data_IF_864054189111
#
_entry.id   IF_864054189111
#
_cell.length_a   1.000
_cell.length_b   1.000
_cell.length_c   1.000
_cell.angle_alpha   90.00
_cell.angle_beta   90.00
_cell.angle_gamma   90.00
#
_symmetry.space_group_name_H-M   'P 1'
#
loop_
_entity.id
_entity.type
_entity.pdbx_description
1 polymer ?
#
# COMPACT_ATOMS: atom_id res chain seq x y z
N UNK A 1 -5.74 29.86 -1.47
CA UNK A 1 -5.49 28.48 -0.92
C UNK A 1 -6.77 27.83 -0.39
N UNK A 2 -6.18 26.03 -1.34
CA UNK A 2 -6.84 24.87 -1.30
C UNK A 2 -6.76 24.28 0.26
N UNK A 3 -7.60 23.51 0.60
CA UNK A 3 -7.24 22.96 1.57
C UNK A 3 -7.27 21.21 0.84
N UNK A 4 -6.55 20.19 1.57
CA UNK A 4 -7.40 18.83 0.96
C UNK A 4 -7.79 18.23 2.32
N UNK A 5 -9.34 17.64 1.58
CA UNK A 5 -10.45 17.59 3.07
C UNK A 5 -10.06 16.37 3.78
N UNK A 6 -8.45 15.43 3.24
CA UNK A 6 -8.25 14.15 3.81
C UNK A 6 -7.51 14.60 5.16
N UNK A 7 -5.68 15.51 4.48
CA UNK A 7 -4.32 15.55 4.69
C UNK A 7 -4.92 16.61 5.92
N UNK A 8 -5.97 17.96 5.32
CA UNK A 8 -5.98 18.75 6.37
C UNK A 8 -4.98 19.91 6.12
N UNK A 9 -3.97 19.54 4.86
CA UNK A 9 -2.87 20.96 4.88
C UNK A 9 -2.99 21.64 3.69
N UNK A 10 -2.60 23.29 4.03
CA UNK A 10 -2.52 23.98 3.17
C UNK A 10 -1.89 23.43 1.48
N UNK A 11 -2.83 23.59 0.18
CA UNK A 11 -2.24 23.49 -0.97
C UNK A 11 -2.45 24.89 -1.58
N UNK A 12 -1.53 24.63 -2.80
CA UNK A 12 -1.50 25.45 -3.58
C UNK A 12 -2.74 25.82 -4.59
N UNK A 13 -3.55 26.56 -4.87
CA UNK A 13 -4.46 26.64 -6.03
C UNK A 13 -4.00 25.62 -7.08
N UNK A 14 -3.24 25.93 -7.73
CA UNK A 14 -2.99 24.58 -9.14
C UNK A 14 -2.21 23.29 -8.75
N UNK A 15 -2.71 23.06 -7.42
CA UNK A 15 -2.54 21.04 -7.32
C UNK A 15 -4.13 20.98 -7.66
N UNK A 16 -3.98 20.04 -8.17
CA UNK A 16 -5.08 19.05 -8.61
C UNK A 16 -5.19 17.72 -7.99
N UNK A 17 -4.08 17.02 -7.49
CA UNK A 17 -3.85 16.01 -6.86
C UNK A 17 -3.02 16.33 -5.90
N UNK A 18 -3.70 15.97 -4.72
CA UNK A 18 -2.47 16.32 -3.19
C UNK A 18 -1.15 15.68 -2.83
N UNK A 19 -0.35 16.28 -2.78
CA UNK A 19 1.41 15.22 -2.68
C UNK A 19 1.29 14.20 -1.52
N UNK A 20 0.76 14.40 -0.63
CA UNK A 20 0.98 13.85 1.16
C UNK A 20 0.01 12.60 0.64
N UNK A 21 -1.22 13.02 0.43
CA UNK A 21 -2.44 11.70 0.08
C UNK A 21 -2.60 10.99 -1.72
N UNK A 22 -2.18 11.75 -2.10
CA UNK A 22 -2.69 11.61 -3.84
C UNK A 22 -4.36 11.62 -4.09
N UNK A 23 -4.95 12.37 -2.71
CA UNK A 23 -6.44 12.56 -3.69
C UNK A 23 -6.49 13.55 -4.56
N UNK A 24 -7.56 13.42 -5.26
CA UNK A 24 -8.01 14.24 -6.40
C UNK A 24 -8.80 15.12 -5.71
N UNK A 25 -8.36 16.64 -5.80
CA UNK A 25 -8.85 17.51 -5.52
C UNK A 25 -9.84 18.36 -6.12
N UNK A 26 -9.99 18.31 -7.71
CA UNK A 26 -10.84 19.03 -8.36
C UNK A 26 -11.84 18.22 -9.20
N UNK A 27 -12.92 18.61 -9.29
CA UNK A 27 -14.50 17.53 -9.58
C UNK A 27 -13.92 17.29 -11.55
N UNK A 28 -13.41 17.91 -11.92
CA UNK A 28 -12.87 17.22 -13.38
C UNK A 28 -11.97 16.05 -12.83
N UNK A 29 -11.08 16.06 -12.14
CA UNK A 29 -10.08 15.30 -11.92
C UNK A 29 -10.53 14.32 -10.94
N UNK A 30 -11.29 14.30 -10.00
CA UNK A 30 -12.51 13.54 -9.83
C UNK A 30 -13.13 12.37 -10.52
N UNK A 31 -13.79 13.20 -11.68
CA UNK A 31 -14.41 12.48 -12.84
C UNK A 31 -13.41 11.60 -13.59
N UNK A 32 -12.37 12.40 -14.69
CA UNK A 32 -11.23 11.71 -14.93
C UNK A 32 -10.45 10.50 -14.23
N UNK A 33 -10.55 10.56 -12.74
CA UNK A 33 -10.07 9.46 -12.51
C UNK A 33 -11.35 8.46 -12.15
N UNK A 34 -11.94 8.54 -12.66
CA UNK A 34 -13.49 7.58 -12.17
C UNK A 34 -13.77 7.37 -11.00
N UNK A 35 -13.61 8.26 -10.19
CA UNK A 35 -13.96 8.75 -9.06
C UNK A 35 -15.24 9.18 -8.67
N UNK A 36 -16.18 8.21 -7.45
CA UNK A 36 -17.73 8.62 -7.18
C UNK A 36 -17.21 9.32 -5.94
N UNK A 37 -17.98 10.64 -5.90
CA UNK A 37 -18.37 11.38 -4.83
C UNK A 37 -18.48 10.63 -3.80
N UNK A 38 -18.70 9.17 -2.90
CA UNK A 38 -18.08 8.73 -2.24
C UNK A 38 -16.89 8.32 -1.33
N UNK A 39 -16.53 8.47 -0.58
CA UNK A 39 -15.70 7.88 0.04
C UNK A 39 -15.56 6.70 -0.08
N UNK A 40 -14.96 5.71 -0.82
CA UNK A 40 -14.68 4.68 -1.26
C UNK A 40 -13.72 4.47 -0.16
N UNK A 41 -13.98 3.68 1.57
CA UNK A 41 -12.86 3.69 2.12
C UNK A 41 -11.94 2.10 1.61
N UNK A 42 -11.33 2.01 0.25
CA UNK A 42 -9.78 1.58 -0.01
C UNK A 42 -9.16 0.99 1.32
N UNK A 43 -8.65 -0.11 1.21
CA UNK A 43 -7.67 -0.32 2.59
C UNK A 43 -6.82 0.64 2.19
N UNK A 44 -6.20 1.16 2.96
CA UNK A 44 -4.97 2.51 3.08
C UNK A 44 -5.14 3.07 2.19
N UNK A 45 -5.95 3.73 1.90
CA UNK A 45 -6.42 5.08 1.38
C UNK A 45 -5.66 6.38 1.98
N UNK A 46 -5.70 6.35 3.16
CA UNK A 46 -5.16 7.31 4.08
C UNK A 46 -3.75 7.67 3.70
N UNK A 47 -3.43 6.86 3.27
CA UNK A 47 -1.81 6.38 3.21
C UNK A 47 -1.20 6.86 2.03
N UNK A 48 0.24 7.44 1.95
CA UNK A 48 1.11 7.83 0.47
C UNK A 48 1.26 6.85 -0.09
N UNK A 49 1.46 6.73 -1.68
CA UNK A 49 1.58 5.53 -2.62
C UNK A 49 3.10 4.46 -1.82
N UNK A 50 3.80 5.49 -1.57
CA UNK A 50 5.08 4.39 -1.46
C UNK A 50 4.93 3.37 -0.15
N UNK A 51 4.02 3.38 0.28
CA UNK A 51 3.56 2.93 1.63
C UNK A 51 3.06 1.18 0.93
N UNK A 52 2.44 1.59 -0.35
CA UNK A 52 1.54 0.21 -0.73
C UNK A 52 2.92 -0.59 -1.33
N UNK A 53 3.96 -0.25 -1.45
CA UNK A 53 4.88 -1.12 -1.93
C UNK A 53 5.57 -2.17 -0.65
N UNK A 54 5.26 -1.71 0.84
CA UNK A 54 5.23 -3.04 1.76
C UNK A 54 5.04 -4.13 1.86
N UNK A 55 3.98 -4.51 1.43
CA UNK A 55 3.25 -5.98 0.73
C UNK A 55 4.87 -6.10 0.10
N UNK A 56 4.77 -5.74 -1.18
CA UNK A 56 6.11 -6.41 -2.44
C UNK A 56 7.38 -7.05 -1.60
N UNK A 57 7.41 -5.36 -0.34
CA UNK A 57 9.06 -5.66 -0.03
C UNK A 57 9.03 -6.82 0.93
N UNK A 58 8.09 -6.92 1.84
CA UNK A 58 7.97 -7.99 2.87
C UNK A 58 7.66 -9.51 2.10
N UNK A 59 7.36 -9.55 0.95
CA UNK A 59 7.31 -10.91 0.16
C UNK A 59 8.73 -10.87 -0.83
N UNK A 60 9.01 -9.70 -1.28
CA UNK A 60 10.90 -10.03 -1.68
C UNK A 60 11.29 -11.03 -0.52
N UNK A 61 11.62 -9.88 0.41
CA UNK A 61 12.56 -10.72 1.65
C UNK A 61 11.97 -12.11 2.09
N UNK A 62 10.52 -12.43 2.37
CA UNK A 62 10.38 -13.45 2.67
C UNK A 62 10.98 -14.86 2.20
N UNK A 63 10.66 -14.43 0.64
CA UNK A 63 11.25 -15.47 -0.88
C UNK A 63 12.65 -15.55 -0.63
N UNK A 64 13.34 -14.34 -0.49
CA UNK A 64 14.75 -14.40 -0.23
C UNK A 64 15.57 -15.47 0.88
N UNK A 65 15.30 -15.30 1.95
CA UNK A 65 14.98 -15.96 3.43
C UNK A 65 14.52 -17.30 3.06
N UNK A 66 13.47 -17.82 2.23
CA UNK A 66 12.68 -18.93 1.96
C UNK A 66 13.66 -19.53 1.22
N UNK A 67 13.99 -19.39 0.34
CA UNK A 67 14.96 -19.77 -0.84
C UNK A 67 16.50 -20.26 -0.18
N UNK A 68 16.70 -19.14 0.85
CA UNK A 68 18.36 -19.50 1.72
C UNK A 68 18.20 -20.93 2.80
N UNK A 69 17.05 -20.57 3.48
CA UNK A 69 16.51 -21.78 4.64
C UNK A 69 16.58 -23.20 3.43
N UNK A 70 16.00 -23.00 2.65
CA UNK A 70 15.51 -24.59 1.84
C UNK A 70 16.77 -25.18 1.03
N UNK A 71 17.53 -24.59 1.63
CA UNK A 71 19.32 -24.49 0.12
C UNK A 71 19.33 -26.17 0.51
N UNK A 72 19.08 -26.88 1.58
CA UNK A 72 19.57 -28.07 2.42
C UNK A 72 18.31 -28.95 2.28
N UNK A 73 17.73 -29.03 2.06
CA UNK A 73 15.93 -29.12 2.39
C UNK A 73 15.55 -30.60 1.08
N UNK A 74 14.87 -31.06 1.39
CA UNK A 74 14.49 -32.01 0.31
C UNK A 74 13.67 -31.49 -1.03
N UNK A 75 13.32 -32.01 -2.43
CA UNK A 75 13.00 -31.53 -3.31
C UNK A 75 11.69 -30.67 -2.97
N UNK A 76 10.62 -31.53 -2.36
CA UNK A 76 9.59 -31.23 -2.20
C UNK A 76 9.64 -29.98 -1.48
N UNK A 77 10.35 -29.89 0.16
CA UNK A 77 10.59 -28.72 0.24
C UNK A 77 11.03 -27.42 -0.62
N UNK A 78 11.94 -27.57 -1.53
CA UNK A 78 12.11 -26.39 -1.81
C UNK A 78 11.48 -26.01 -3.07
N UNK A 79 10.44 -26.99 -3.05
CA UNK A 79 8.88 -26.56 -4.59
C UNK A 79 7.82 -25.74 -3.88
N UNK A 80 7.81 -26.17 -2.30
CA UNK A 80 6.70 -25.52 -1.44
C UNK A 80 6.79 -24.50 -1.13
N UNK A 81 7.78 -24.04 -0.14
CA UNK A 81 8.46 -23.28 0.73
C UNK A 81 8.97 -22.01 0.11
N UNK A 82 9.55 -21.82 -0.83
CA UNK A 82 9.66 -20.47 -1.77
C UNK A 82 8.43 -20.14 -2.25
N UNK A 83 7.07 -20.42 -3.02
CA UNK A 83 6.19 -19.73 -3.06
C UNK A 83 5.40 -19.87 -1.63
N UNK A 84 4.65 -20.88 -1.00
CA UNK A 84 4.51 -20.39 0.36
C UNK A 84 4.57 -19.02 0.97
N UNK A 85 6.06 -18.94 0.94
CA UNK A 85 6.59 -17.82 1.73
C UNK A 85 6.33 -16.00 1.29
N UNK A 86 6.29 -16.25 -0.45
CA UNK A 86 6.27 -15.24 -1.17
C UNK A 86 4.48 -14.85 -0.60
N UNK A 87 3.49 -15.70 -0.43
CA UNK A 87 1.99 -15.44 -0.07
C UNK A 87 1.89 -14.69 1.32
N UNK A 88 2.84 -15.45 2.45
CA UNK A 88 2.50 -15.35 3.96
C UNK A 88 3.51 -13.97 3.99
N UNK A 89 4.45 -13.81 3.29
CA UNK A 89 5.09 -12.55 3.20
C UNK A 89 4.20 -11.30 2.82
N UNK A 90 3.78 -11.39 2.03
CA UNK A 90 2.51 -10.51 1.17
C UNK A 90 1.72 -9.98 2.12
N UNK A 91 1.06 -11.46 2.54
CA UNK A 91 -0.07 -11.03 3.40
C UNK A 91 0.18 -10.37 5.22
N UNK A 92 1.74 -10.89 5.46
CA UNK A 92 2.11 -9.99 6.75
C UNK A 92 2.29 -8.98 6.30
N UNK A 93 3.09 -8.36 4.99
CA UNK A 93 2.52 -7.31 4.57
C UNK A 93 1.59 -6.12 4.87
N UNK A 94 0.95 -6.90 4.12
CA UNK A 94 -0.79 -6.54 4.41
C UNK A 94 -1.34 -5.84 5.97
N UNK A 95 -0.92 -6.62 6.99
CA UNK A 95 -1.12 -6.67 7.92
C UNK A 95 -0.41 -5.23 8.22
N UNK A 96 1.23 -5.25 8.13
CA UNK A 96 1.75 -3.64 8.54
C UNK A 96 1.35 -2.77 7.70
N UNK A 97 1.01 -2.57 7.06
CA UNK A 97 0.20 -1.56 6.12
C UNK A 97 -1.19 -1.13 6.99
N UNK A 98 -1.43 -1.94 7.27
CA UNK A 98 -3.13 -2.08 7.85
C UNK A 98 -2.81 -1.43 9.19
N UNK A 99 -2.05 -1.46 9.91
CA UNK A 99 -1.42 -1.41 11.22
C UNK A 99 -1.08 0.51 11.20
N UNK A 100 0.03 0.94 10.21
CA UNK A 100 0.58 2.08 9.70
C UNK A 100 -0.85 2.83 9.39
N UNK A 101 -1.71 2.31 8.74
CA UNK A 101 -3.14 2.94 8.24
C UNK A 101 -3.86 3.37 9.26
N UNK A 102 -3.68 2.60 10.57
CA UNK A 102 -4.82 2.37 11.76
C UNK A 102 -4.18 3.73 12.60
N UNK A 103 -3.30 3.57 12.88
CA UNK A 103 -2.59 4.87 13.50
C UNK A 103 -2.30 6.29 12.63
N UNK A 104 -2.77 6.33 11.34
CA UNK A 104 -2.17 7.29 11.05
C UNK A 104 -4.02 8.16 10.86
N UNK A 105 -4.70 7.23 11.12
CA UNK A 105 -6.49 7.82 11.73
C UNK A 105 -6.65 7.86 12.57
N UNK A 106 -6.07 7.75 13.83
CA UNK A 106 -6.25 8.25 15.33
C UNK A 106 -5.52 9.20 15.36
#
# INVERSE_FOLDING_TARGET
MKFCPNCKISLDKTWEICPTCSQALSPQTIKQAGGTDQKVKTFASNLPWYFHLIPVVIAMVAIIIADYVSKDSPAFVKLIFPPASLILGGFIGLLILKGISDNLKN
#
